data_IF_855671502121
#
_entry.id   IF_855671502121
#
_cell.length_a   1.000
_cell.length_b   1.000
_cell.length_c   1.000
_cell.angle_alpha   90.00
_cell.angle_beta   90.00
_cell.angle_gamma   90.00
#
_symmetry.space_group_name_H-M   'P 1'
#
loop_
_entity.id
_entity.type
_entity.pdbx_description
1 polymer ?
#
# COMPACT_ATOMS: atom_id res chain seq x y z
N UNK A 1 45.98 1.31 -33.52
CA UNK A 1 46.44 0.65 -32.20
C UNK A 1 45.97 1.20 -30.53
N UNK A 2 46.30 2.34 -30.77
CA UNK A 2 46.02 3.43 -29.45
C UNK A 2 44.31 2.94 -29.02
N UNK A 3 43.62 3.51 -30.25
CA UNK A 3 42.16 3.23 -29.57
C UNK A 3 41.45 1.96 -28.85
N UNK A 4 41.73 0.54 -29.07
CA UNK A 4 41.86 -0.51 -28.89
C UNK A 4 42.12 -0.32 -27.87
N UNK A 5 42.94 0.23 -26.91
CA UNK A 5 43.56 -0.02 -25.03
C UNK A 5 42.83 0.84 -24.72
N UNK A 6 42.21 1.86 -25.24
CA UNK A 6 41.45 2.79 -24.13
C UNK A 6 39.91 2.07 -24.06
N UNK A 7 39.47 1.62 -25.04
CA UNK A 7 38.02 0.82 -24.80
C UNK A 7 38.28 -0.33 -23.75
N UNK A 8 39.23 -0.99 -23.22
CA UNK A 8 39.34 -1.80 -22.35
C UNK A 8 39.05 -1.06 -20.50
N UNK A 9 39.99 -0.12 -20.19
CA UNK A 9 39.66 0.53 -18.82
C UNK A 9 38.17 0.86 -19.06
N UNK A 10 37.39 0.80 -19.54
CA UNK A 10 36.19 1.83 -19.34
C UNK A 10 34.92 0.68 -18.96
N UNK A 11 35.51 -0.97 -19.96
CA UNK A 11 34.47 -2.07 -19.26
C UNK A 11 34.03 -1.92 -17.95
N UNK A 12 35.42 -2.19 -16.90
CA UNK A 12 35.06 -2.02 -15.38
C UNK A 12 34.53 -1.31 -14.55
N UNK A 13 34.89 0.27 -15.38
CA UNK A 13 33.90 1.57 -14.49
C UNK A 13 32.61 1.14 -15.14
N UNK A 14 32.28 1.22 -16.26
CA UNK A 14 30.69 0.85 -16.25
C UNK A 14 30.00 0.32 -15.59
N UNK A 15 30.74 -1.26 -15.25
CA UNK A 15 29.80 -2.23 -14.08
C UNK A 15 30.09 -2.07 -12.62
N UNK A 16 31.38 -1.22 -12.70
CA UNK A 16 31.11 -1.07 -11.63
C UNK A 16 29.86 0.38 -10.97
N UNK A 17 30.06 1.11 -11.81
CA UNK A 17 28.95 2.09 -11.54
C UNK A 17 27.54 1.67 -11.82
N UNK A 18 27.07 0.18 -12.73
CA UNK A 18 25.67 -0.18 -12.74
C UNK A 18 25.22 -0.82 -11.60
N UNK A 19 26.81 -1.97 -10.86
CA UNK A 19 26.72 -2.15 -9.76
C UNK A 19 26.03 -1.13 -8.38
N UNK A 20 26.86 -0.33 -8.34
CA UNK A 20 26.60 0.43 -7.57
C UNK A 20 25.63 1.42 -7.93
N UNK A 21 24.83 1.68 -8.95
CA UNK A 21 23.16 1.72 -9.23
C UNK A 21 22.48 1.05 -8.73
N UNK A 22 22.48 -0.33 -9.03
CA UNK A 22 21.63 -1.42 -8.78
C UNK A 22 21.72 -1.49 -7.27
N UNK A 23 22.88 -0.98 -6.65
CA UNK A 23 22.88 -1.12 -4.91
C UNK A 23 21.97 0.26 -4.28
N UNK A 24 22.63 1.44 -4.75
CA UNK A 24 22.10 2.68 -4.42
C UNK A 24 20.65 2.91 -4.94
N UNK A 25 20.39 2.05 -5.87
CA UNK A 25 18.73 2.12 -6.18
C UNK A 25 18.26 0.92 -4.82
N UNK A 26 18.07 1.91 -3.59
CA UNK A 26 18.59 2.88 -2.88
C UNK A 26 16.82 2.48 -2.46
N UNK A 27 17.07 2.31 -0.87
CA UNK A 27 15.84 1.97 0.18
C UNK A 27 15.56 3.77 0.20
N UNK A 28 14.11 3.22 -0.01
CA UNK A 28 13.60 4.97 0.28
C UNK A 28 13.08 5.15 1.35
N UNK A 29 13.80 6.10 2.14
CA UNK A 29 13.95 6.26 3.33
C UNK A 29 12.24 6.30 3.71
N UNK A 30 11.35 6.00 4.59
CA UNK A 30 10.50 5.72 5.70
C UNK A 30 10.67 7.81 5.79
N UNK A 31 9.65 8.32 5.37
CA UNK A 31 9.33 9.84 5.49
C UNK A 31 8.77 9.78 6.99
N UNK A 32 10.18 10.26 8.00
CA UNK A 32 9.59 10.34 9.37
C UNK A 32 8.08 10.26 9.96
N UNK A 33 7.55 11.09 9.30
CA UNK A 33 5.71 11.11 9.44
C UNK A 33 4.77 9.91 9.63
N UNK A 34 5.61 8.91 8.60
CA UNK A 34 5.17 7.26 8.90
C UNK A 34 5.59 6.66 9.59
N UNK A 35 7.07 7.05 9.87
CA UNK A 35 7.39 5.46 10.66
C UNK A 35 6.58 5.32 11.96
N UNK A 36 6.01 5.74 12.53
CA UNK A 36 4.75 5.54 13.12
C UNK A 36 3.79 5.07 12.64
N UNK A 37 2.55 5.98 11.74
CA UNK A 37 1.25 5.52 11.22
C UNK A 37 1.19 4.48 9.57
N UNK A 38 2.82 4.29 9.49
CA UNK A 38 2.54 2.99 8.08
C UNK A 38 2.15 1.66 8.64
N UNK A 39 1.21 0.91 7.65
CA UNK A 39 1.46 -0.46 7.98
C UNK A 39 2.76 -1.26 8.26
N UNK A 40 2.93 -1.63 9.10
CA UNK A 40 4.19 -2.42 9.15
C UNK A 40 4.31 -4.04 9.35
N UNK A 41 4.85 -4.77 9.39
CA UNK A 41 5.65 -6.64 9.83
C UNK A 41 4.76 -6.88 11.06
N UNK A 42 4.20 -7.42 11.76
CA UNK A 42 3.96 -8.69 12.97
C UNK A 42 4.28 -10.03 13.00
N UNK A 43 5.46 -10.19 12.42
CA UNK A 43 5.92 -11.44 11.34
C UNK A 43 5.24 -12.00 10.54
N UNK A 44 4.99 -12.51 9.60
CA UNK A 44 4.47 -12.76 8.51
C UNK A 44 3.27 -11.72 8.37
N UNK A 45 2.15 -11.26 9.09
CA UNK A 45 0.75 -10.35 9.21
C UNK A 45 1.48 -9.35 8.93
N UNK A 46 0.55 -8.00 8.01
CA UNK A 46 0.53 -6.97 7.82
C UNK A 46 -0.14 -6.22 9.43
N UNK A 47 0.14 -5.49 10.18
CA UNK A 47 -0.28 -5.25 11.12
C UNK A 47 -0.04 -3.44 10.71
N UNK A 48 -0.79 -2.46 11.95
CA UNK A 48 -0.67 -1.04 12.88
C UNK A 48 -0.58 -0.67 13.61
N UNK A 49 0.36 -0.26 14.22
CA UNK A 49 0.62 0.13 15.47
C UNK A 49 0.49 -1.27 16.63
N UNK A 50 0.62 -2.13 16.03
CA UNK A 50 0.71 -3.35 17.41
C UNK A 50 -0.69 -4.68 16.63
N UNK A 51 -1.61 -3.79 16.12
CA UNK A 51 -3.17 -4.43 15.75
C UNK A 51 -2.77 -5.19 14.52
N UNK A 52 -3.35 -6.49 14.66
CA UNK A 52 -3.16 -7.03 13.76
C UNK A 52 -5.04 -7.76 13.29
N UNK A 53 -5.38 -7.77 12.12
CA UNK A 53 -6.21 -8.16 11.68
C UNK A 53 -7.11 -9.95 11.89
N UNK A 54 -7.72 -10.07 12.55
CA UNK A 54 -8.00 -11.15 12.89
C UNK A 54 -6.93 -12.18 13.72
N UNK A 55 -6.66 -11.26 14.64
CA UNK A 55 -5.86 -11.98 15.52
C UNK A 55 -5.70 -11.05 17.03
N UNK A 56 -5.28 -9.70 17.13
CA UNK A 56 -5.54 -8.82 18.24
C UNK A 56 -7.30 -8.59 18.57
N UNK A 57 -7.37 -9.18 19.59
CA UNK A 57 -8.93 -8.79 20.31
C UNK A 57 -9.43 -7.59 20.52
N UNK A 58 -10.77 -7.38 19.94
CA UNK A 58 -11.11 -5.85 20.02
C UNK A 58 -10.83 -5.11 21.26
N UNK A 59 -10.96 -6.08 22.49
CA UNK A 59 -10.57 -5.28 23.87
C UNK A 59 -8.99 -4.91 24.30
N UNK A 60 -8.33 -5.99 23.56
CA UNK A 60 -6.41 -5.88 23.52
C UNK A 60 -6.28 -4.62 22.64
N UNK A 61 -6.94 -4.73 21.25
CA UNK A 61 -6.54 -3.09 20.30
C UNK A 61 -7.18 -1.91 21.34
N UNK A 62 -8.37 -1.98 21.89
CA UNK A 62 -8.61 -0.86 22.58
C UNK A 62 -7.88 -0.18 23.87
N UNK A 63 -7.20 -2.00 24.57
CA UNK A 63 -5.86 -0.98 25.44
C UNK A 63 -4.72 -0.98 24.69
N UNK A 64 -4.30 -1.44 23.67
CA UNK A 64 -3.41 -0.84 23.01
C UNK A 64 -3.32 0.63 22.81
N UNK A 65 -4.61 0.88 22.27
CA UNK A 65 -4.72 2.51 21.58
C UNK A 65 -5.26 3.31 21.99
N UNK A 66 -5.55 3.20 23.89
CA UNK A 66 -5.96 3.99 24.54
C UNK A 66 -4.99 4.87 24.77
N UNK A 67 -3.83 4.67 25.04
CA UNK A 67 -2.38 5.38 25.09
C UNK A 67 -2.37 6.30 23.82
N UNK A 68 -2.68 6.42 22.72
CA UNK A 68 -3.09 7.14 21.64
C UNK A 68 -3.83 8.77 22.01
N UNK A 69 -2.89 9.54 21.98
CA UNK A 69 -3.42 11.14 22.55
C UNK A 69 -4.47 11.57 21.86
N UNK A 70 -4.47 11.06 20.37
CA UNK A 70 -5.74 11.68 19.47
C UNK A 70 -6.53 10.34 18.93
N UNK A 71 -7.28 9.59 20.30
CA UNK A 71 -7.47 8.42 20.01
C UNK A 71 -9.23 8.32 20.01
N UNK A 72 -10.00 8.47 19.28
CA UNK A 72 -11.79 8.44 19.82
C UNK A 72 -11.78 6.71 19.99
N UNK A 73 -12.01 6.00 21.07
CA UNK A 73 -12.62 4.95 21.46
C UNK A 73 -13.78 4.86 21.55
N UNK A 74 -14.83 3.94 21.06
CA UNK A 74 -16.01 3.63 21.09
C UNK A 74 -16.08 1.90 20.74
N UNK A 75 -17.48 1.68 21.02
CA UNK A 75 -17.70 -0.12 20.81
C UNK A 75 -17.20 -0.53 19.86
N UNK A 76 -18.14 0.24 19.00
CA UNK A 76 -17.90 0.17 17.09
C UNK A 76 -17.08 0.61 16.13
N UNK A 77 -16.04 1.60 16.48
CA UNK A 77 -14.71 1.85 15.97
C UNK A 77 -13.71 2.22 17.25
N UNK A 78 -12.63 2.75 16.62
CA UNK A 78 -11.54 2.87 17.14
C UNK A 78 -10.86 4.23 16.28
N UNK A 79 -11.02 5.13 16.48
CA UNK A 79 -10.54 6.06 15.39
C UNK A 79 -9.18 7.24 15.80
N UNK A 80 -8.06 7.16 15.33
CA UNK A 80 -6.99 8.00 15.44
C UNK A 80 -6.90 9.05 14.04
N UNK A 81 -6.82 10.05 14.64
CA UNK A 81 -6.70 11.00 13.84
C UNK A 81 -5.11 11.86 13.55
N UNK A 82 -5.03 11.57 12.40
CA UNK A 82 -3.73 11.75 11.35
C UNK A 82 -3.29 13.49 11.32
N UNK A 83 -3.25 14.37 11.91
CA UNK A 83 -2.97 16.21 11.96
C UNK A 83 -4.35 16.11 10.90
N UNK A 84 -3.98 17.11 10.05
CA UNK A 84 -5.64 17.70 9.50
C UNK A 84 -5.77 16.71 8.18
N UNK A 85 -7.09 16.10 8.17
CA UNK A 85 -7.63 15.69 7.52
C UNK A 85 -7.43 14.06 7.12
N UNK A 86 -6.12 13.39 7.85
CA UNK A 86 -6.10 12.06 7.92
C UNK A 86 -6.58 10.99 9.28
N UNK A 87 -6.75 9.71 9.00
CA UNK A 87 -7.42 9.38 9.88
C UNK A 87 -6.67 7.59 10.18
N UNK A 88 -7.15 6.83 11.10
CA UNK A 88 -6.96 5.41 11.02
C UNK A 88 -8.14 5.08 11.91
N UNK A 89 -9.00 4.32 11.23
CA UNK A 89 -10.14 3.46 11.76
C UNK A 89 -9.55 2.08 11.75
N UNK A 90 -10.23 1.99 12.88
CA UNK A 90 -10.15 0.12 13.60
C UNK A 90 -11.27 -0.30 14.05
N UNK A 91 -12.00 -1.58 13.13
CA UNK A 91 -13.49 -2.28 13.26
C UNK A 91 -13.39 -3.17 13.30
N UNK A 92 -14.32 -3.72 14.87
CA UNK A 92 -14.64 -5.19 15.49
C UNK A 92 -14.47 -5.70 14.13
N UNK A 93 -14.13 -7.27 14.19
CA UNK A 93 -14.46 -8.16 12.93
C UNK A 93 -16.18 -8.81 13.00
N UNK A 94 -16.34 -9.44 11.76
CA UNK A 94 -17.78 -9.81 11.78
C UNK A 94 -18.46 -10.59 13.34
N UNK A 95 -17.41 -11.27 14.02
CA UNK A 95 -17.05 -12.35 15.09
C UNK A 95 -17.07 -11.46 15.90
N UNK A 96 -17.06 -10.59 15.89
CA UNK A 96 -17.17 -9.09 17.33
C UNK A 96 -16.38 -9.27 18.13
N UNK A 97 -15.11 -10.40 18.27
CA UNK A 97 -14.40 -10.50 19.41
C UNK A 97 -12.77 -9.74 18.86
N UNK A 98 -12.76 -9.73 17.67
CA UNK A 98 -10.85 -9.20 16.94
C UNK A 98 -11.14 -8.51 16.44
N UNK A 99 -9.73 -7.71 16.23
CA UNK A 99 -10.14 -6.55 14.91
C UNK A 99 -10.45 -7.30 13.62
N UNK A 100 -11.20 -6.68 12.78
CA UNK A 100 -11.53 -7.32 11.65
C UNK A 100 -10.34 -6.31 10.32
N UNK A 101 -11.33 -5.12 10.55
CA UNK A 101 -10.73 -4.09 9.42
C UNK A 101 -9.76 -2.97 9.95
N UNK A 102 -8.68 -2.43 9.15
CA UNK A 102 -7.91 -1.23 9.69
C UNK A 102 -8.07 -0.78 8.59
N UNK A 103 -8.71 0.43 8.64
CA UNK A 103 -8.61 1.54 7.31
C UNK A 103 -7.34 2.86 7.74
N UNK A 104 -6.73 2.81 6.62
CA UNK A 104 -6.54 4.54 7.04
C UNK A 104 -6.53 5.01 5.60
N UNK A 105 -6.72 6.36 5.97
CA UNK A 105 -6.79 7.73 5.10
C UNK A 105 -5.58 8.38 5.41
N UNK A 106 -4.70 8.67 4.69
CA UNK A 106 -3.78 9.88 4.62
C UNK A 106 -3.64 10.52 3.99
N UNK A 107 -3.77 12.03 4.56
CA UNK A 107 -4.15 13.51 4.16
C UNK A 107 -3.19 13.89 2.70
N UNK A 108 -3.97 14.18 1.70
CA UNK A 108 -3.48 14.78 0.54
C UNK A 108 -1.80 15.16 0.43
N UNK A 109 -1.55 16.17 0.97
CA UNK A 109 -0.34 16.61 1.40
C UNK A 109 0.93 15.80 1.65
N UNK A 110 0.32 14.57 2.64
CA UNK A 110 1.62 13.59 3.33
C UNK A 110 0.54 12.45 3.37
N UNK A 111 1.01 11.98 1.84
CA UNK A 111 0.42 10.98 1.67
C UNK A 111 1.58 9.43 1.43
N UNK A 112 1.87 8.42 1.35
CA UNK A 112 3.01 7.67 1.43
C UNK A 112 3.27 7.17 0.11
N UNK A 113 4.62 7.02 -0.36
CA UNK A 113 4.88 7.02 -1.81
C UNK A 113 4.61 5.30 -1.65
N UNK A 114 4.11 5.00 -2.89
CA UNK A 114 3.63 3.72 -3.14
C UNK A 114 4.71 2.88 -3.33
N UNK A 115 6.08 3.63 -4.05
CA UNK A 115 7.37 2.61 -3.78
C UNK A 115 7.72 2.12 -2.72
N UNK A 116 7.12 2.82 -1.05
CA UNK A 116 7.79 2.00 -0.51
C UNK A 116 7.00 1.17 0.32
N UNK A 117 5.56 1.01 -0.15
CA UNK A 117 4.25 -0.02 -0.02
C UNK A 117 5.40 -1.21 -0.80
N UNK A 118 5.38 -0.95 -2.06
CA UNK A 118 5.95 -2.05 -3.37
C UNK A 118 6.95 -2.80 -2.66
N UNK A 119 8.31 -2.04 -2.13
CA UNK A 119 9.80 -2.15 -1.68
C UNK A 119 9.09 -3.00 0.18
N UNK A 120 8.36 -2.68 0.28
CA UNK A 120 7.98 -3.50 1.95
C UNK A 120 7.58 -4.56 1.40
N UNK A 121 6.43 -4.95 0.76
CA UNK A 121 5.49 -5.74 0.72
C UNK A 121 5.85 -6.51 -0.40
N UNK A 122 6.53 -6.42 -1.64
CA UNK A 122 6.32 -7.02 -2.77
C UNK A 122 5.42 -6.45 -4.00
N UNK A 123 5.63 -7.04 -4.94
CA UNK A 123 4.64 -6.25 -5.89
C UNK A 123 3.18 -6.88 -5.80
N UNK A 124 2.09 -6.31 -6.17
CA UNK A 124 0.79 -6.83 -5.74
C UNK A 124 0.41 -7.97 -6.39
N UNK A 125 -0.93 -8.56 -6.20
CA UNK A 125 -1.14 -9.34 -6.96
C UNK A 125 -2.20 -9.16 -8.02
N UNK A 126 -2.67 -7.83 -8.03
CA UNK A 126 -3.09 -7.28 -9.00
C UNK A 126 -3.66 -6.09 -9.04
N UNK A 127 -4.23 -5.41 -10.08
CA UNK A 127 -4.29 -3.64 -10.34
C UNK A 127 -5.54 -3.53 -11.06
N UNK A 128 -6.54 -2.84 -9.94
CA UNK A 128 -7.61 -2.67 -10.73
C UNK A 128 -7.94 -0.89 -10.69
N UNK A 129 -8.37 -0.70 -11.95
CA UNK A 129 -8.51 0.70 -12.48
C UNK A 129 -9.89 1.47 -12.47
N UNK A 130 -10.37 2.59 -12.09
CA UNK A 130 -11.37 2.89 -12.12
C UNK A 130 -11.55 3.86 -12.80
N UNK A 131 -11.96 4.38 -13.89
CA UNK A 131 -11.79 5.18 -15.05
C UNK A 131 -13.13 5.77 -15.28
N UNK A 132 -14.45 4.85 -14.89
CA UNK A 132 -15.99 5.17 -14.79
C UNK A 132 -16.44 6.18 -13.75
N UNK A 133 -16.35 5.95 -12.68
CA UNK A 133 -16.23 6.70 -11.15
C UNK A 133 -15.60 7.76 -11.13
N UNK A 134 -15.60 8.56 -12.04
CA UNK A 134 -14.19 9.82 -11.93
C UNK A 134 -13.55 10.25 -11.08
N UNK A 135 -13.56 8.98 -10.44
CA UNK A 135 -12.64 9.08 -9.12
C UNK A 135 -10.90 8.83 -9.78
N UNK A 136 -10.09 8.18 -10.78
CA UNK A 136 -8.94 8.15 -11.43
C UNK A 136 -7.99 7.62 -10.35
N UNK A 137 -8.98 6.68 -9.63
CA UNK A 137 -8.59 5.75 -8.53
C UNK A 137 -8.07 4.53 -9.55
N UNK A 138 -6.56 4.32 -8.66
CA UNK A 138 -5.75 2.73 -8.93
C UNK A 138 -5.48 2.14 -7.65
N UNK A 139 -5.98 0.82 -7.78
CA UNK A 139 -5.85 0.45 -6.59
C UNK A 139 -4.55 -0.82 -6.63
N UNK A 140 -3.87 -1.00 -6.01
CA UNK A 140 -2.93 -2.02 -5.79
C UNK A 140 -3.60 -3.20 -4.99
N UNK A 141 -3.96 -4.41 -5.28
CA UNK A 141 -4.78 -5.47 -4.48
C UNK A 141 -3.19 -6.57 -3.73
N UNK A 142 -2.98 -6.71 -2.86
CA UNK A 142 -2.65 -7.53 -1.75
C UNK A 142 -3.58 -8.82 -1.84
N UNK A 143 -2.97 -10.41 -1.09
CA UNK A 143 -4.50 -10.79 -0.78
C UNK A 143 -4.71 -10.87 0.43
N UNK A 144 -4.29 -10.04 1.54
CA UNK A 144 -4.97 -9.29 3.08
C UNK A 144 -5.11 -7.69 2.71
N UNK A 145 -4.92 -7.01 1.60
CA UNK A 145 -4.66 -5.38 1.87
C UNK A 145 -4.90 -4.74 1.03
N UNK A 146 -5.79 -3.61 0.71
CA UNK A 146 -5.90 -2.79 -0.80
C UNK A 146 -5.50 -1.33 -0.63
N UNK A 147 -4.29 -1.10 -1.50
CA UNK A 147 -3.85 0.30 -1.63
C UNK A 147 -4.23 1.14 -2.76
N UNK A 148 -4.99 1.89 -2.28
CA UNK A 148 -5.79 2.94 -3.55
C UNK A 148 -4.68 4.17 -3.76
N UNK A 149 -4.57 4.42 -5.04
CA UNK A 149 -3.88 6.17 -5.49
C UNK A 149 -4.77 6.78 -5.69
N UNK A 150 -4.55 8.14 -5.62
CA UNK A 150 -5.69 9.72 -6.06
C UNK A 150 -4.37 9.56 -7.44
N UNK A 151 -5.02 9.26 -8.77
CA UNK A 151 -3.98 9.47 -10.35
C UNK A 151 -4.27 11.33 -10.20
N UNK A 152 -2.82 11.92 -9.96
CA UNK A 152 -2.97 13.10 -10.81
C UNK A 152 -2.52 13.23 -12.13
N UNK A 153 -2.09 12.24 -12.34
CA UNK A 153 -1.51 12.18 -13.87
C UNK A 153 -1.81 11.48 -14.48
N UNK A 154 -1.44 11.12 -15.71
CA UNK A 154 -1.58 9.63 -17.01
C UNK A 154 -0.48 8.57 -16.33
N UNK A 155 0.18 8.95 -15.78
CA UNK A 155 1.34 7.65 -15.45
C UNK A 155 1.46 7.73 -13.33
N UNK A 156 1.22 6.79 -13.22
CA UNK A 156 2.29 6.68 -11.54
C UNK A 156 3.49 6.03 -11.41
N UNK A 157 4.00 6.65 -10.47
CA UNK A 157 5.35 6.36 -10.35
C UNK A 157 5.97 6.14 -8.67
N UNK A 158 6.72 5.21 -8.27
CA UNK A 158 7.13 4.99 -7.48
C UNK A 158 6.95 6.38 -5.88
N UNK A 159 7.01 7.22 -6.17
CA UNK A 159 6.32 9.09 -5.89
C UNK A 159 4.83 9.14 -5.31
N UNK A 160 4.23 8.04 -5.96
CA UNK A 160 2.63 8.75 -6.02
C UNK A 160 2.29 8.28 -5.02
N UNK A 161 1.45 9.24 -4.05
CA UNK A 161 1.01 9.14 -2.96
C UNK A 161 -0.32 8.20 -2.70
N UNK A 162 -0.12 7.42 -2.15
CA UNK A 162 -1.24 6.77 -1.23
C UNK A 162 -1.79 7.47 -0.64
N UNK A 163 -3.02 7.18 -0.97
CA UNK A 163 -5.16 7.88 -0.39
C UNK A 163 -5.37 7.02 0.80
N UNK A 164 -5.05 5.88 1.02
CA UNK A 164 -5.77 5.04 1.57
C UNK A 164 -5.15 3.63 1.55
N UNK A 165 -4.81 2.71 2.73
CA UNK A 165 -4.87 1.69 2.59
C UNK A 165 -6.09 0.87 3.58
N UNK A 166 -6.26 -0.46 3.38
CA UNK A 166 -7.05 -0.87 3.57
C UNK A 166 -6.54 -2.34 4.06
N UNK A 167 -6.62 -2.65 5.06
CA UNK A 167 -6.21 -4.28 5.83
C UNK A 167 -7.64 -5.08 5.89
N UNK A 168 -7.89 -6.08 5.27
CA UNK A 168 -9.03 -6.46 5.43
C UNK A 168 -9.24 -7.74 6.51
N UNK A 169 -10.86 -7.79 7.18
CA UNK A 169 -11.21 -8.94 7.76
C UNK A 169 -10.57 -10.11 7.16
N UNK A 170 -10.15 -11.14 7.97
CA UNK A 170 -9.57 -12.32 7.51
C UNK A 170 -10.93 -13.57 7.72
N UNK A 171 -11.39 -13.07 8.49
CA UNK A 171 -13.15 -13.92 8.73
C UNK A 171 -14.44 -13.59 7.48
N UNK A 172 -14.05 -12.05 6.84
CA UNK A 172 -14.85 -11.53 5.54
C UNK A 172 -14.70 -12.25 4.15
N UNK A 173 -15.75 -13.42 4.05
CA UNK A 173 -15.36 -14.22 3.02
C UNK A 173 -16.36 -13.83 1.95
N UNK A 174 -16.17 -12.67 1.07
CA UNK A 174 -17.41 -12.93 0.23
C UNK A 174 -18.08 -13.60 -0.63
N UNK A 175 -18.63 -14.68 -0.89
CA UNK A 175 -19.02 -15.78 -1.85
C UNK A 175 -18.85 -15.10 -3.23
N UNK A 176 -18.94 -13.97 -3.41
CA UNK A 176 -18.94 -13.46 -4.94
C UNK A 176 -17.43 -12.76 -4.98
N UNK A 177 -16.64 -13.11 -4.26
CA UNK A 177 -15.18 -12.35 -4.43
C UNK A 177 -14.40 -13.46 -4.24
N UNK A 178 -13.99 -14.69 -4.60
CA UNK A 178 -13.16 -15.45 -4.65
C UNK A 178 -11.47 -15.57 -4.45
N UNK A 179 -11.41 -14.59 -5.75
CA UNK A 179 -10.35 -13.70 -5.67
C UNK A 179 -10.01 -12.24 -5.66
N UNK A 180 -9.08 -12.39 -4.21
CA UNK A 180 -8.76 -11.08 -3.59
C UNK A 180 -8.30 -10.30 -4.02
N UNK A 181 -7.28 -10.37 -5.58
CA UNK A 181 -6.51 -9.85 -6.68
C UNK A 181 -7.38 -9.02 -7.73
N UNK A 182 -8.74 -9.82 -7.37
CA UNK A 182 -9.61 -9.09 -8.67
C UNK A 182 -10.59 -8.26 -8.40
N UNK A 183 -10.73 -7.52 -8.91
CA UNK A 183 -12.40 -6.30 -8.38
C UNK A 183 -13.70 -6.97 -9.52
N UNK A 184 -14.27 -7.83 -9.05
CA UNK A 184 -15.08 -8.20 -9.99
C UNK A 184 -16.66 -7.82 -9.15
N UNK A 185 -16.72 -7.29 -8.48
CA UNK A 185 -17.92 -6.64 -7.46
C UNK A 185 -18.42 -5.21 -8.13
N UNK A 186 -17.16 -4.16 -8.58
CA UNK A 186 -17.41 -3.07 -8.98
C UNK A 186 -17.61 -2.84 -9.94
N UNK A 187 -18.32 -1.74 -10.85
CA UNK A 187 -18.69 -1.75 -11.85
C UNK A 187 -17.54 -0.82 -13.04
N UNK A 188 -17.82 -1.03 -14.02
CA UNK A 188 -16.60 -0.32 -15.04
C UNK A 188 -15.09 -0.34 -14.65
N UNK A 189 -14.49 -1.41 -13.53
CA UNK A 189 -13.33 -2.01 -12.72
C UNK A 189 -12.82 -2.35 -14.61
N UNK A 190 -11.21 -1.67 -14.81
CA UNK A 190 -10.11 -2.43 -15.27
C UNK A 190 -9.36 -3.59 -14.47
N UNK A 191 -9.42 -4.57 -14.37
CA UNK A 191 -8.46 -5.47 -13.78
C UNK A 191 -6.74 -6.01 -14.28
N UNK A 192 -5.85 -5.96 -13.92
CA UNK A 192 -4.99 -6.66 -14.60
C UNK A 192 -3.79 -6.99 -14.03
N UNK A 193 -2.67 -7.84 -14.29
CA UNK A 193 -1.71 -8.18 -13.41
C UNK A 193 -0.92 -6.99 -13.26
N UNK A 194 0.20 -6.61 -12.30
CA UNK A 194 1.04 -6.09 -11.77
C UNK A 194 2.00 -5.53 -13.40
N UNK A 195 2.10 -4.46 -13.68
CA UNK A 195 3.00 -4.66 -14.79
C UNK A 195 4.45 -3.58 -14.67
N UNK A 196 4.53 -2.89 -13.52
CA UNK A 196 5.24 -2.41 -13.01
C UNK A 196 5.07 -1.06 -13.18
N UNK A 197 6.16 0.27 -13.24
CA UNK A 197 5.50 1.44 -13.15
C UNK A 197 5.68 2.31 -14.15
N UNK A 198 4.55 1.78 -15.22
CA UNK A 198 4.21 2.27 -16.26
C UNK A 198 3.16 3.23 -16.61
N UNK A 199 3.38 3.74 -17.69
CA UNK A 199 1.98 4.67 -18.31
C UNK A 199 0.54 3.69 -17.97
N UNK A 200 -0.72 4.80 -17.80
CA UNK A 200 -1.84 3.74 -17.44
C UNK A 200 -2.80 3.54 -18.55
N UNK A 201 -2.08 4.09 -20.10
CA UNK A 201 -2.77 3.83 -21.40
C UNK A 201 -2.27 1.86 -21.30
N UNK A 202 -1.12 1.57 -20.31
CA UNK A 202 -0.67 0.04 -20.47
C UNK A 202 -1.67 -0.52 -19.34
N UNK A 203 -2.38 0.09 -18.52
CA UNK A 203 -3.07 -1.08 -17.51
C UNK A 203 -5.12 -0.63 -18.86
N UNK A 204 -4.90 0.53 -18.99
CA UNK A 204 -6.72 0.62 -19.82
C UNK A 204 -6.80 -0.22 -21.34
N UNK A 205 -5.71 -1.20 -21.96
CA UNK A 205 -5.64 -1.89 -22.90
C UNK A 205 -5.78 -3.57 -21.93
N UNK A 206 -5.77 -3.89 -20.67
CA UNK A 206 -5.58 -5.44 -21.03
C UNK A 206 -7.01 -5.65 -20.47
N UNK A 207 -7.38 -6.84 -21.51
CA UNK A 207 -8.60 -7.69 -21.73
C UNK A 207 -9.19 -7.98 -20.54
#
# INVERSE_FOLDING_TARGET
>A
MIAARAALCLIPIWAALIVLACLGGGVMPMPEFFAHYAPGRCGAAWCLLGVIPGRTTWSEAQYILAAQRDGQISERQIIIILGRGGEIGFYPGLDGGLVGRILVHYPPERGLPVGWIIQRYGAPCGVSFYWRARANILTLRYPRAMVNLKLQSTAFNPMSPVETIQLDDPAFSPSYQTDRCVDNISDGVNNTAWQGFVRLSRYERAP
#
